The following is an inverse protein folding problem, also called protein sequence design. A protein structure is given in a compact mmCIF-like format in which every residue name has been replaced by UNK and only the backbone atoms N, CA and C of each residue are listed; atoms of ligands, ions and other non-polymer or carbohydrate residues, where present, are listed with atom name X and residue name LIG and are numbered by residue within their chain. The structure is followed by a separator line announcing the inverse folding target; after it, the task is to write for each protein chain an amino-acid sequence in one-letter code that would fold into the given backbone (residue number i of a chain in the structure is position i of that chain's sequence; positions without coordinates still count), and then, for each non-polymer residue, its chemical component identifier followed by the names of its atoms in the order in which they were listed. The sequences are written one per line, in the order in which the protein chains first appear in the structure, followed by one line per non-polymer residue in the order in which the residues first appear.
data_IF_939883280931
#
_entry.id   IF_939883280931
#
_cell.length_a   1.000
_cell.length_b   1.000
_cell.length_c   1.000
_cell.angle_alpha   90.00
_cell.angle_beta   90.00
_cell.angle_gamma   90.00
#
_symmetry.space_group_name_H-M   'P 1'
#
loop_
_entity.id
_entity.type
_entity.pdbx_description
1 polymer ?
#
# COMPACT_ATOMS: atom_id res chain seq x y z
N UNK A 1 24.94 -3.98 -0.78
CA UNK A 1 23.83 -3.92 0.22
C UNK A 1 22.59 -4.62 -0.09
N UNK A 2 21.87 -5.47 1.25
CA UNK A 2 20.30 -6.05 0.76
C UNK A 2 19.96 -5.49 2.18
N UNK A 3 18.63 -4.44 1.76
CA UNK A 3 17.14 -4.22 2.42
C UNK A 3 16.20 -5.27 2.41
N UNK A 4 15.80 -5.58 3.60
CA UNK A 4 14.69 -6.14 4.16
C UNK A 4 13.59 -5.87 4.79
N UNK A 5 12.77 -6.18 3.42
CA UNK A 5 10.92 -5.24 4.36
C UNK A 5 10.24 -6.53 4.76
N UNK A 6 9.97 -6.45 5.70
CA UNK A 6 8.95 -7.76 5.98
C UNK A 6 7.58 -6.36 5.93
N UNK A 7 6.61 -7.29 6.23
CA UNK A 7 5.18 -6.87 5.99
C UNK A 7 5.24 -4.85 5.10
N UNK A 8 5.71 -5.26 3.72
CA UNK A 8 5.71 -3.96 3.53
C UNK A 8 4.46 -3.30 2.63
N UNK A 9 3.59 -3.84 3.29
CA UNK A 9 1.99 -3.25 2.63
C UNK A 9 1.61 -2.71 4.09
N UNK A 10 2.30 -2.64 5.08
CA UNK A 10 2.22 -1.54 6.28
C UNK A 10 2.97 -0.45 6.31
N UNK A 11 3.72 -0.30 5.25
CA UNK A 11 4.41 0.80 5.11
C UNK A 11 4.04 1.70 3.75
N UNK A 12 2.62 1.92 4.03
CA UNK A 12 1.64 2.91 2.76
C UNK A 12 2.56 4.20 2.44
N UNK A 13 3.17 4.81 3.00
CA UNK A 13 4.07 5.73 2.82
C UNK A 13 5.09 6.42 1.75
N UNK A 14 5.41 5.23 1.30
CA UNK A 14 7.09 4.59 0.20
C UNK A 14 6.38 5.24 -1.06
N UNK A 15 6.86 5.60 -1.52
CA UNK A 15 7.14 5.88 -2.62
C UNK A 15 7.82 4.34 -3.69
N UNK A 16 7.41 2.94 -3.50
CA UNK A 16 7.91 2.24 -3.93
C UNK A 16 8.31 2.01 -5.35
N UNK A 17 7.88 2.41 -6.25
CA UNK A 17 8.52 2.75 -7.53
C UNK A 17 9.43 3.51 -7.77
N UNK A 18 9.50 4.60 -7.63
CA UNK A 18 10.75 5.34 -7.45
C UNK A 18 11.95 4.85 -6.35
N UNK A 19 11.69 3.92 -5.54
CA UNK A 19 12.70 3.44 -4.64
C UNK A 19 13.60 2.25 -5.52
N UNK A 20 12.57 1.71 -5.94
CA UNK A 20 13.02 0.50 -6.58
C UNK A 20 13.72 0.50 -8.12
N UNK A 21 12.99 2.05 -8.84
CA UNK A 21 14.07 2.18 -9.75
C UNK A 21 15.52 3.00 -9.11
N UNK A 22 15.52 3.55 -8.46
CA UNK A 22 16.70 4.13 -8.14
C UNK A 22 17.53 2.89 -7.17
N UNK A 23 17.31 2.34 -6.02
CA UNK A 23 18.01 0.79 -5.87
C UNK A 23 19.13 0.15 -7.23
N UNK A 24 18.34 -0.04 -8.09
CA UNK A 24 19.23 -0.89 -9.31
C UNK A 24 20.40 -0.18 -9.50
N UNK A 25 20.44 1.34 -9.79
CA UNK A 25 21.16 2.35 -9.65
C UNK A 25 22.56 2.22 -8.68
N UNK A 26 22.42 1.86 -7.64
CA UNK A 26 23.37 1.84 -6.62
C UNK A 26 23.88 0.30 -6.21
N UNK A 27 23.83 -0.50 -7.07
CA UNK A 27 23.78 -2.25 -7.09
C UNK A 27 23.21 -2.48 -5.25
N UNK A 28 21.98 -2.03 -5.14
CA UNK A 28 21.41 -2.71 -3.77
C UNK A 28 20.36 -3.82 -4.24
N UNK A 29 20.32 -4.37 -2.93
CA UNK A 29 19.27 -5.74 -3.30
C UNK A 29 18.01 -5.17 -2.55
N UNK A 30 16.99 -5.46 -2.75
CA UNK A 30 15.25 -5.18 -2.28
C UNK A 30 15.00 -6.40 -2.03
N UNK A 31 14.37 -7.00 -0.66
CA UNK A 31 13.84 -8.23 -0.35
C UNK A 31 12.26 -7.79 -0.18
N UNK A 32 10.83 -8.00 -0.04
CA UNK A 32 10.34 -7.69 0.08
C UNK A 32 9.02 -8.81 0.28
N UNK A 33 8.32 -8.66 2.01
CA UNK A 33 7.70 -9.77 2.25
C UNK A 33 6.16 -9.13 2.28
N UNK A 34 5.25 -10.17 1.69
CA UNK A 34 3.94 -9.85 2.13
C UNK A 34 2.99 -10.85 2.34
N UNK A 35 1.68 -10.93 3.24
CA UNK A 35 0.99 -11.67 3.74
C UNK A 35 0.27 -11.68 2.74
N UNK A 36 -0.34 -10.59 1.88
CA UNK A 36 -1.38 -10.76 1.26
C UNK A 36 -1.19 -9.99 0.02
N UNK A 37 -1.36 -10.00 -1.32
CA UNK A 37 -1.39 -8.99 -2.68
C UNK A 37 -2.50 -8.39 -2.54
N UNK A 38 -3.69 -8.95 -2.45
CA UNK A 38 -5.10 -8.07 -2.31
C UNK A 38 -4.79 -6.92 -1.28
N UNK A 39 -3.99 -6.50 -0.51
CA UNK A 39 -4.05 -5.67 0.58
C UNK A 39 -3.41 -4.68 0.05
N UNK A 40 -2.11 -4.67 -1.11
CA UNK A 40 -1.40 -3.79 -1.71
C UNK A 40 -2.19 -3.22 -2.52
N UNK A 41 -3.18 -3.58 -3.37
CA UNK A 41 -3.98 -2.62 -4.32
C UNK A 41 -4.71 -1.56 -3.09
N UNK A 42 -5.15 -2.10 -2.40
CA UNK A 42 -5.71 -1.40 -1.07
C UNK A 42 -4.52 -0.01 -0.47
N UNK A 43 -3.54 -0.77 -0.45
CA UNK A 43 -2.66 0.67 0.15
C UNK A 43 -2.15 1.80 -0.88
N UNK A 44 -2.55 1.25 -1.78
CA UNK A 44 -2.38 2.58 -3.18
C UNK A 44 -3.52 2.32 -4.18
N UNK A 45 -4.80 2.45 -4.05
CA UNK A 45 -5.89 2.87 -5.01
C UNK A 45 -5.52 4.03 -5.99
N UNK A 46 -5.00 3.58 -6.81
CA UNK A 46 -4.59 4.22 -8.21
C UNK A 46 -2.98 4.40 -8.91
N UNK A 47 -2.06 3.93 -7.98
CA UNK A 47 -0.49 3.82 -8.66
C UNK A 47 -0.77 2.45 -9.20
N UNK A 48 -1.04 1.68 -8.86
CA UNK A 48 -1.15 -0.16 -9.39
C UNK A 48 0.08 -0.50 -8.57
N UNK A 49 1.14 -0.57 -7.30
CA UNK A 49 1.69 -0.29 -6.66
C UNK A 49 2.03 -1.91 -7.10
N UNK A 50 1.04 -3.24 -7.07
CA UNK A 50 1.51 -4.66 -7.09
C UNK A 50 2.17 -4.51 -8.62
N UNK A 51 1.65 -3.87 -9.50
CA UNK A 51 2.00 -3.94 -10.77
C UNK A 51 3.41 -3.36 -10.71
N UNK A 52 3.69 -1.99 -10.58
CA UNK A 52 4.84 -2.19 -10.35
C UNK A 52 5.95 -2.54 -9.78
N UNK A 53 5.63 -3.23 -8.60
CA UNK A 53 6.48 -4.05 -7.53
C UNK A 53 7.08 -5.62 -8.83
N UNK A 54 6.11 -6.27 -8.99
CA UNK A 54 6.24 -7.17 -10.41
C UNK A 54 6.77 -6.97 -11.43
N UNK A 55 6.76 -5.77 -12.10
CA UNK A 55 7.35 -5.26 -12.93
C UNK A 55 9.23 -5.07 -13.01
N UNK A 56 9.61 -4.97 -11.49
CA UNK A 56 10.84 -4.62 -11.09
C UNK A 56 11.28 -5.80 -10.13
N UNK A 57 10.87 -7.04 -10.13
CA UNK A 57 11.47 -7.92 -9.31
C UNK A 57 11.94 -8.81 -10.17
N UNK A 58 13.05 -9.30 -10.10
CA UNK A 58 14.03 -10.42 -10.90
C UNK A 58 13.32 -12.15 -9.85
N UNK A 59 13.45 -11.93 -8.89
CA UNK A 59 13.15 -12.97 -8.20
C UNK A 59 11.59 -12.95 -7.85
N UNK A 60 10.76 -14.46 -7.81
CA UNK A 60 9.69 -14.40 -6.94
C UNK A 60 9.82 -15.84 -5.90
N UNK A 61 9.62 -15.47 -5.14
CA UNK A 61 9.19 -16.95 -3.89
C UNK A 61 7.84 -16.64 -3.51
N UNK A 62 7.22 -17.42 -3.69
CA UNK A 62 5.48 -18.00 -3.51
C UNK A 62 5.58 -18.96 -2.43
N UNK A 63 5.03 -18.95 -1.49
CA UNK A 63 4.66 -19.78 -0.75
C UNK A 63 2.96 -19.86 -0.59
N UNK A 64 2.45 -21.41 0.41
CA UNK A 64 1.20 -21.43 0.29
C UNK A 64 0.26 -19.85 0.66
N UNK A 65 -0.48 -20.00 -0.05
CA UNK A 65 -1.76 -18.49 0.32
C UNK A 65 -2.99 -18.67 -0.72
N UNK A 66 -4.08 -17.84 -0.32
CA UNK A 66 -5.17 -17.96 -0.48
C UNK A 66 -5.40 -17.98 -2.19
N UNK A 67 -6.47 -18.88 -2.49
CA UNK A 67 -7.03 -18.89 -3.74
C UNK A 67 -6.60 -17.55 -4.83
N UNK A 68 -7.20 -16.21 -4.08
CA UNK A 68 -7.16 -14.99 -4.68
C UNK A 68 -5.51 -14.53 -5.06
N UNK A 69 -5.33 -14.78 -4.31
CA UNK A 69 -3.21 -14.24 -4.18
C UNK A 69 -3.10 -15.47 -5.26
N UNK A 70 -3.15 -16.61 -5.19
CA UNK A 70 -2.81 -17.60 -6.11
C UNK A 70 -3.08 -17.31 -7.39
N UNK A 71 -4.10 -16.91 -7.64
CA UNK A 71 -4.50 -16.69 -9.21
C UNK A 71 -3.84 -15.51 -9.55
N UNK A 72 -3.37 -14.27 -8.90
CA UNK A 72 -2.65 -13.28 -8.95
C UNK A 72 -1.44 -14.04 -9.17
N UNK A 73 -0.44 -14.41 -8.23
CA UNK A 73 0.62 -14.97 -8.63
C UNK A 73 1.22 -16.51 -9.47
N UNK A 74 0.24 -16.88 -10.13
CA UNK A 74 0.59 -18.13 -10.70
C UNK A 74 0.80 -17.33 -12.02
N UNK A 75 0.51 -16.48 -13.10
CA UNK A 75 0.85 -15.88 -13.97
C UNK A 75 2.29 -15.15 -13.95
N UNK A 76 2.84 -14.48 -12.99
CA UNK A 76 3.62 -13.98 -12.59
C UNK A 76 4.96 -15.10 -12.85
N UNK A 77 4.64 -15.91 -12.01
CA UNK A 77 6.07 -17.68 -11.98
C UNK A 77 5.55 -18.05 -13.25
N UNK A 78 4.92 -18.60 -14.20
CA UNK A 78 4.56 -18.89 -15.43
C UNK A 78 4.69 -20.25 -15.37
N UNK A 79 4.49 -20.72 -16.46
CA UNK A 79 4.17 -22.07 -16.84
C UNK A 79 5.52 -23.36 -15.98
N UNK A 80 5.44 -24.36 -15.20
CA UNK A 80 4.03 -25.22 -15.35
C UNK A 80 2.87 -24.70 -14.48
N UNK A 81 3.43 -23.70 -13.54
CA UNK A 81 2.32 -23.08 -12.13
C UNK A 81 1.17 -22.99 -12.28
N UNK A 82 0.25 -23.65 -11.35
CA UNK A 82 -1.29 -23.47 -11.58
C UNK A 82 -1.61 -23.00 -9.98
N UNK A 83 -2.62 -22.00 -9.72
CA UNK A 83 -3.54 -21.48 -9.21
C UNK A 83 -3.25 -22.56 -7.74
N UNK A 84 -3.77 -23.78 -8.43
CA UNK A 84 -3.99 -24.68 -7.29
C UNK A 84 -2.84 -25.27 -6.61
N UNK A 85 -1.63 -25.28 -7.12
CA UNK A 85 -0.35 -26.02 -7.32
C UNK A 85 -0.06 -24.87 -5.49
N UNK A 86 -0.19 -23.75 -5.71
CA UNK A 86 0.01 -22.44 -4.29
C UNK A 86 -1.07 -22.70 -3.20
N UNK A 87 -2.01 -22.72 -3.51
CA UNK A 87 -2.90 -23.32 -2.38
C UNK A 87 -2.41 -24.24 -1.77
N UNK A 88 -2.27 -25.62 -1.81
CA UNK A 88 -2.01 -26.55 -2.23
C UNK A 88 -0.72 -27.44 -1.15
N UNK A 89 0.32 -26.08 -1.47
CA UNK A 89 1.48 -26.34 -0.77
C UNK A 89 1.81 -26.40 0.68
N UNK A 90 2.48 -27.36 1.38
CA UNK A 90 2.69 -27.67 2.78
C UNK A 90 3.74 -26.37 3.17
N UNK A 91 4.43 -26.56 4.44
CA UNK A 91 4.62 -25.76 5.22
C UNK A 91 6.01 -26.18 4.49
N UNK A 92 6.58 -25.30 4.62
CA UNK A 92 8.37 -24.93 3.80
C UNK A 92 8.27 -24.97 2.39
N UNK A 93 7.07 -24.98 2.15
CA UNK A 93 7.35 -25.30 0.37
C UNK A 93 7.30 -23.62 -0.36
N UNK A 94 7.57 -23.84 -1.34
CA UNK A 94 7.58 -22.65 -2.23
C UNK A 94 7.78 -23.09 -3.29
N UNK A 95 6.93 -22.27 -4.82
CA UNK A 95 7.44 -22.42 -6.23
C UNK A 95 8.13 -20.87 -5.93
N UNK A 96 9.23 -20.98 -6.72
CA UNK A 96 9.88 -19.93 -7.14
C UNK A 96 10.58 -19.80 -8.29
N UNK A 97 10.20 -18.57 -9.25
CA UNK A 97 10.75 -17.83 -10.08
C UNK A 97 12.26 -17.00 -9.97
N UNK A 98 13.20 -17.81 -10.51
CA UNK A 98 14.38 -16.78 -10.46
C UNK A 98 15.18 -16.39 -11.76
N UNK A 99 16.29 -15.32 -11.74
CA UNK A 99 16.75 -14.84 -13.00
C UNK A 99 17.94 -15.11 -12.87
N UNK A 100 18.85 -15.94 -13.75
CA UNK A 100 20.06 -15.97 -13.48
C UNK A 100 20.87 -14.80 -14.77
N UNK A 101 22.23 -14.38 -14.69
CA UNK A 101 22.63 -12.96 -16.01
C UNK A 101 21.63 -12.57 -16.91
N UNK A 102 20.01 -11.70 -16.29
CA UNK A 102 19.29 -11.51 -17.02
C UNK A 102 18.63 -12.89 -17.52
N UNK A 103 18.52 -13.68 -17.56
CA UNK A 103 17.65 -14.45 -18.07
C UNK A 103 16.67 -15.11 -16.58
N UNK A 104 15.02 -15.12 -17.23
CA UNK A 104 14.20 -15.64 -16.32
C UNK A 104 14.23 -17.05 -16.45
N UNK A 105 14.82 -17.90 -15.67
CA UNK A 105 14.77 -19.76 -15.32
C UNK A 105 12.93 -20.05 -15.37
N UNK A 106 12.44 -21.25 -15.42
CA UNK A 106 11.34 -21.63 -15.54
C UNK A 106 11.29 -21.57 -13.81
N UNK A 107 9.80 -21.74 -13.69
CA UNK A 107 9.59 -21.96 -12.30
C UNK A 107 9.62 -23.12 -11.94
N UNK A 108 10.52 -23.53 -10.35
CA UNK A 108 10.20 -25.05 -9.64
C UNK A 108 10.03 -24.79 -8.34
N UNK A 109 9.76 -26.33 -7.80
CA UNK A 109 9.29 -26.09 -6.85
C UNK A 109 10.78 -26.63 -5.62
N UNK A 110 10.19 -25.50 -4.56
CA UNK A 110 11.27 -25.82 -3.61
C UNK A 110 11.21 -26.55 -2.03
N UNK A 111 11.84 -26.90 -1.55
CA UNK A 111 11.61 -27.55 0.27
C UNK A 111 12.64 -26.42 0.53
N UNK A 112 12.22 -26.12 1.60
CA UNK A 112 13.39 -25.12 2.93
C UNK A 112 13.60 -26.18 4.45
N UNK A 113 15.26 -25.97 4.45
CA UNK A 113 14.77 -26.71 6.04
C UNK A 113 13.64 -26.26 6.74
N UNK A 114 13.57 -26.55 7.98
CA UNK A 114 12.77 -26.24 9.46
C UNK A 114 14.11 -24.98 9.80
N UNK A 115 13.45 -24.24 10.11
CA UNK A 115 14.29 -23.06 10.84
C UNK A 115 14.29 -23.41 12.28
N UNK A 116 15.83 -23.26 12.41
CA UNK A 116 16.38 -23.40 13.87
C UNK A 116 15.76 -22.97 14.91
N UNK A 117 15.81 -23.87 16.11
CA UNK A 117 14.90 -23.64 16.69
C UNK A 117 15.33 -22.20 17.99
N UNK A 118 14.80 -21.24 18.19
CA UNK A 118 15.52 -19.87 18.49
C UNK A 118 15.44 -20.11 20.37
N UNK A 119 17.00 -19.15 20.78
CA UNK A 119 16.96 -19.15 21.93
C UNK A 119 16.21 -18.23 22.54
N UNK A 120 15.61 -18.36 24.05
CA UNK A 120 14.27 -17.49 24.29
C UNK A 120 15.29 -16.54 25.07
N UNK A 121 16.57 -17.49 25.39
CA UNK A 121 17.21 -16.24 26.66
C UNK A 121 17.86 -14.59 25.37
N UNK A 122 18.40 -15.07 24.29
CA UNK A 122 18.51 -14.43 23.43
C UNK A 122 17.17 -13.03 22.97
N UNK A 123 16.32 -13.62 22.62
CA UNK A 123 14.67 -13.23 22.19
C UNK A 123 14.44 -12.26 23.39
N UNK A 124 14.24 -12.76 24.61
CA UNK A 124 13.86 -11.99 25.50
C UNK A 124 15.26 -10.75 26.11
N UNK A 125 16.35 -10.93 25.95
CA UNK A 125 17.64 -9.94 25.92
C UNK A 125 17.50 -8.93 24.81
N UNK A 126 16.98 -9.13 23.74
CA UNK A 126 16.90 -8.37 22.06
C UNK A 126 15.39 -7.35 22.68
N UNK A 127 14.34 -8.41 22.83
CA UNK A 127 13.13 -7.85 23.39
C UNK A 127 13.42 -6.57 24.60
N UNK A 128 13.88 -6.67 26.08
CA UNK A 128 14.10 -5.94 26.22
C UNK A 128 15.44 -4.30 26.21
N UNK A 129 16.03 -4.87 25.05
CA UNK A 129 17.06 -3.76 24.68
C UNK A 129 16.38 -2.98 23.45
N UNK A 130 15.45 -3.29 23.09
CA UNK A 130 14.46 -2.88 22.14
C UNK A 130 13.47 -1.83 22.93
N UNK A 131 12.76 -2.11 23.70
CA UNK A 131 12.14 -1.61 24.31
C UNK A 131 12.71 -0.45 25.27
N UNK A 132 13.90 -0.41 25.84
CA UNK A 132 14.77 0.55 26.13
C UNK A 132 14.95 1.72 25.51
N UNK A 133 15.44 1.18 23.97
CA UNK A 133 15.67 1.70 23.38
C UNK A 133 14.62 2.95 22.07
N UNK A 134 13.73 2.01 21.72
CA UNK A 134 12.93 2.28 21.24
C UNK A 134 11.64 2.21 21.20
N UNK A 135 11.12 1.58 22.77
CA UNK A 135 9.64 1.93 23.32
C UNK A 135 9.13 2.97 24.17
N UNK A 136 7.72 2.95 24.10
CA UNK A 136 7.15 3.86 24.69
C UNK A 136 6.44 3.69 25.85
N UNK A 137 6.39 4.32 26.99
CA UNK A 137 4.96 3.73 27.84
C UNK A 137 3.90 3.41 27.54
N UNK A 138 3.36 2.16 27.52
CA UNK A 138 2.22 1.95 27.26
C UNK A 138 0.95 2.67 27.02
N UNK A 139 0.71 3.13 28.62
CA UNK A 139 -0.07 4.45 28.77
C UNK A 139 -0.10 5.19 27.47
N UNK A 140 0.51 5.50 27.14
CA UNK A 140 0.74 6.90 26.44
C UNK A 140 0.53 6.59 25.10
N UNK A 141 0.97 5.21 24.70
CA UNK A 141 0.78 4.60 23.33
C UNK A 141 -0.75 3.87 23.55
N UNK A 142 -1.25 3.57 24.62
CA UNK A 142 -2.78 3.02 24.56
C UNK A 142 -3.73 4.39 24.65
N UNK A 143 -3.19 5.86 24.89
CA UNK A 143 -3.68 7.11 24.82
C UNK A 143 -3.96 7.60 23.64
N UNK A 144 -3.05 7.33 22.82
CA UNK A 144 -2.82 8.56 21.77
C UNK A 144 -3.06 7.44 20.85
N UNK A 145 -3.44 5.96 20.87
CA UNK A 145 -4.23 4.60 19.91
C UNK A 145 -5.72 5.43 20.43
N UNK A 146 -6.20 5.43 21.40
CA UNK A 146 -7.42 5.90 21.31
C UNK A 146 -8.20 6.86 21.10
N UNK A 147 -7.14 8.10 21.13
CA UNK A 147 -7.57 9.76 20.24
C UNK A 147 -7.35 9.53 18.98
N UNK A 148 -6.35 8.70 18.51
CA UNK A 148 -6.37 8.19 16.83
C UNK A 148 -7.80 8.05 16.24
N UNK A 149 -8.56 6.49 17.06
CA UNK A 149 -9.03 5.84 16.69
C UNK A 149 -10.45 6.72 16.25
N UNK A 150 -10.77 7.53 17.64
CA UNK A 150 -11.82 8.74 17.76
C UNK A 150 -12.26 9.52 16.80
N UNK A 151 -10.65 10.13 16.28
CA UNK A 151 -10.45 10.81 15.05
C UNK A 151 -10.98 10.38 13.24
N UNK A 152 -11.12 8.59 13.42
CA UNK A 152 -10.83 8.22 12.73
C UNK A 152 -12.49 7.73 12.39
N UNK A 153 -12.93 8.03 13.43
CA UNK A 153 -14.83 7.67 13.67
C UNK A 153 -15.35 8.54 13.13
N UNK A 154 -15.01 9.70 14.19
CA UNK A 154 -15.76 11.01 13.42
C UNK A 154 -15.48 11.47 12.03
N UNK A 155 -14.43 10.79 11.44
CA UNK A 155 -14.22 11.55 10.05
C UNK A 155 -15.28 10.21 8.99
N UNK A 156 -15.35 9.37 9.56
CA UNK A 156 -16.48 8.03 8.78
C UNK A 156 -18.08 8.84 8.66
N UNK A 157 -18.07 9.48 9.99
CA UNK A 157 -19.71 10.10 10.42
C UNK A 157 -19.85 11.49 9.54
N UNK A 158 -18.85 11.93 9.87
CA UNK A 158 -18.75 13.49 8.77
C UNK A 158 -19.14 13.37 7.73
N UNK A 159 -18.34 12.04 6.63
CA UNK A 159 -18.44 11.43 5.33
C UNK A 159 -20.15 10.97 5.07
N UNK A 160 -20.47 9.99 6.17
CA UNK A 160 -21.48 9.53 5.87
C UNK A 160 -22.75 10.67 6.11
N UNK A 161 -22.56 11.75 6.71
CA UNK A 161 -23.65 12.86 7.07
C UNK A 161 -23.56 14.00 5.86
N UNK A 162 -22.36 14.03 5.26
CA UNK A 162 -22.32 14.97 3.89
C UNK A 162 -23.13 13.89 2.60
N UNK A 163 -23.65 12.66 3.00
CA UNK A 163 -24.16 11.92 1.47
C UNK A 163 -25.56 11.78 1.55
N UNK A 164 -26.41 12.43 2.83
CA UNK A 164 -27.71 12.26 3.08
C UNK A 164 -28.35 13.78 2.97
N UNK A 165 -28.11 14.98 2.38
CA UNK A 165 -29.03 15.65 1.80
C UNK A 165 -29.69 15.61 0.16
N UNK A 166 -30.13 14.42 -0.02
CA UNK A 166 -30.93 13.89 -1.32
C UNK A 166 -32.39 13.67 -0.40
N UNK A 167 -33.43 15.11 -0.24
CA UNK A 167 -34.44 15.01 -0.46
C UNK A 167 -35.33 13.76 -1.31
N UNK A 168 -35.71 13.08 -0.64
CA UNK A 168 -36.87 12.11 -1.56
C UNK A 168 -37.88 12.83 -1.12
N UNK A 169 -38.67 13.19 -2.20
CA UNK A 169 -39.68 13.40 -2.53
C UNK A 169 -40.89 12.70 -2.69
N UNK A 170 -41.40 11.80 -1.42
CA UNK A 170 -42.55 11.10 -1.38
C UNK A 170 -43.79 11.50 -1.53
N UNK A 171 -44.36 11.32 -3.00
CA UNK A 171 -45.81 11.90 -3.21
C UNK A 171 -46.49 10.73 -2.66
N UNK A 172 -47.60 10.83 -1.59
CA UNK A 172 -48.39 9.69 -1.29
C UNK A 172 -49.86 9.76 -1.95
N UNK A 173 -49.66 8.93 -3.42
CA UNK A 173 -50.45 8.47 -4.00
C UNK A 173 -50.69 8.01 -4.99
N UNK A 174 -51.01 6.96 -5.55
CA UNK A 174 -50.98 6.20 -6.90
C UNK A 174 -49.95 5.15 -7.07
N UNK A 175 -49.36 4.19 -7.35
CA UNK A 175 -48.64 3.36 -8.01
C UNK A 175 -48.91 3.09 -9.08
N UNK A 176 -48.00 3.06 -9.96
CA UNK A 176 -47.05 2.62 -11.14
C UNK A 176 -45.93 2.90 -11.53
N UNK A 177 -45.45 2.30 -12.07
CA UNK A 177 -43.65 2.61 -12.56
C UNK A 177 -44.01 3.26 -13.76
N UNK A 178 -43.86 4.42 -14.40
CA UNK A 178 -43.14 4.68 -15.65
C UNK A 178 -41.61 4.54 -15.65
N UNK A 179 -41.31 3.92 -16.72
CA UNK A 179 -40.02 3.89 -17.00
C UNK A 179 -39.96 5.11 -18.62
N UNK A 180 -39.01 6.20 -18.79
CA UNK A 180 -38.65 6.50 -19.59
C UNK A 180 -37.27 7.69 -19.86
N UNK A 181 -36.24 7.38 -20.49
CA UNK A 181 -35.20 7.55 -21.08
C UNK A 181 -34.98 9.60 -21.20
N UNK A 182 -33.65 9.94 -19.86
CA UNK A 182 -33.89 11.18 -20.35
C UNK A 182 -32.24 11.66 -20.30
N UNK A 183 -31.61 11.96 -21.43
CA UNK A 183 -30.30 12.37 -21.67
C UNK A 183 -29.65 13.08 -20.48
N UNK A 184 -28.60 12.94 -19.84
CA UNK A 184 -27.30 14.04 -19.25
C UNK A 184 -27.42 15.06 -20.66
N UNK A 185 -27.40 16.03 -19.67
CA UNK A 185 -26.45 17.51 -20.17
C UNK A 185 -26.33 18.10 -18.83
N UNK A 186 -25.05 19.03 -19.34
CA UNK A 186 -24.58 19.76 -17.93
C UNK A 186 -23.77 19.39 -16.91
N UNK A 187 -22.21 19.72 -16.83
CA UNK A 187 -21.27 19.64 -16.52
C UNK A 187 -19.93 20.40 -16.65
N UNK A 188 -20.16 21.89 -17.40
CA UNK A 188 -19.19 22.75 -17.44
C UNK A 188 -18.83 23.60 -16.26
N UNK A 189 -19.42 23.65 -15.06
CA UNK A 189 -19.43 24.71 -14.40
C UNK A 189 -17.99 24.51 -13.25
N UNK A 190 -17.31 23.17 -13.37
CA UNK A 190 -16.83 22.75 -11.93
C UNK A 190 -15.75 23.33 -11.92
N UNK A 191 -14.71 23.16 -13.53
CA UNK A 191 -13.34 23.29 -13.14
C UNK A 191 -12.53 24.46 -13.65
N UNK A 192 -13.29 25.88 -14.25
CA UNK A 192 -12.44 26.77 -13.56
C UNK A 192 -12.32 27.70 -11.85
N UNK A 193 -13.33 26.91 -10.74
CA UNK A 193 -13.26 27.13 -9.75
C UNK A 193 -12.17 26.41 -8.90
N UNK A 194 -11.30 25.09 -9.28
CA UNK A 194 -10.52 24.66 -8.96
C UNK A 194 -8.87 24.57 -9.71
N UNK A 195 -9.09 25.54 -10.66
CA UNK A 195 -8.08 25.89 -11.32
C UNK A 195 -7.34 27.38 -10.82
N UNK A 196 -8.19 28.46 -10.57
CA UNK A 196 -8.51 29.63 -9.87
C UNK A 196 -7.87 29.37 -8.34
N UNK A 197 -8.30 28.50 -7.51
CA UNK A 197 -7.73 28.35 -6.26
C UNK A 197 -6.11 27.91 -6.08
N UNK A 198 -5.62 26.69 -7.26
CA UNK A 198 -4.66 26.20 -7.06
C UNK A 198 -3.24 27.27 -7.65
N UNK A 199 -3.69 28.04 -8.15
CA UNK A 199 -2.65 29.42 -8.74
C UNK A 199 -2.66 30.17 -7.43
N UNK A 200 -3.65 30.68 -6.77
CA UNK A 200 -3.10 31.62 -5.46
C UNK A 200 -2.51 30.91 -4.52
N UNK A 201 -2.86 29.59 -4.45
CA UNK A 201 -2.28 28.75 -3.30
C UNK A 201 -0.49 28.62 -3.61
N UNK A 202 -0.25 28.55 -5.07
CA UNK A 202 1.02 28.89 -5.64
C UNK A 202 2.10 29.28 -5.51
N UNK A 203 0.72 30.80 -5.99
CA UNK A 203 1.88 32.44 -5.37
C UNK A 203 1.99 32.68 -4.42
N UNK A 204 1.12 32.50 -3.72
CA UNK A 204 1.41 32.30 -1.85
C UNK A 204 2.60 32.07 -1.09
N UNK A 205 2.80 30.51 -1.64
CA UNK A 205 4.05 29.68 -1.35
C UNK A 205 5.10 30.70 -2.14
N UNK A 206 5.07 30.62 -3.25
CA UNK A 206 6.72 31.14 -3.63
C UNK A 206 6.71 32.75 -2.98
N UNK A 207 6.01 33.38 -2.81
CA UNK A 207 6.08 34.83 -2.15
C UNK A 207 6.67 34.51 -0.89
N UNK A 208 6.58 33.90 0.22
CA UNK A 208 6.38 33.40 1.50
C UNK A 208 8.21 32.48 1.38
N UNK A 209 8.33 31.70 0.64
CA UNK A 209 9.79 31.18 0.17
C UNK A 209 10.41 32.23 -0.19
N UNK A 210 10.01 33.39 -0.94
CA UNK A 210 11.14 34.61 -1.05
C UNK A 210 11.30 35.27 0.10
N UNK A 211 10.72 35.51 0.81
CA UNK A 211 10.88 36.55 1.84
C UNK A 211 12.08 35.94 3.20
N UNK A 212 11.63 34.51 2.82
CA UNK A 212 13.01 33.78 3.88
C UNK A 212 13.54 33.83 3.17
N UNK A 213 14.64 33.64 2.15
CA UNK A 213 15.60 33.97 1.31
C UNK A 213 16.37 34.76 1.45
N UNK A 214 16.24 35.69 1.89
CA UNK A 214 16.67 37.69 2.08
C UNK A 214 18.02 37.15 3.22
N UNK A 215 19.05 37.44 2.73
CA UNK A 215 19.85 37.23 3.53
C UNK A 215 20.48 38.92 4.39
N UNK A 216 20.66 38.64 5.86
CA UNK A 216 21.14 39.54 6.54
C UNK A 216 22.24 40.43 6.11
N UNK A 217 21.89 41.17 5.82
CA UNK A 217 23.14 42.42 5.02
C UNK A 217 23.75 43.12 7.20
N UNK A 218 25.04 43.43 7.59
CA UNK A 218 25.34 43.40 8.15
C UNK A 218 26.51 44.51 8.41
N UNK A 219 26.51 45.87 8.39
CA UNK A 219 28.19 46.61 8.51
C UNK A 219 28.73 46.05 9.34
#
# INVERSE_FOLDING_TARGET
MALLVDEFHALPAANYEAFLAELAKYGASLVLATQSLGGLDEVDPGRGLRHAVFANVDHVFAFNCSAEDAALLAPELGAPVQPADLVELGDHQCYTRLSDRGERLPAFHLQLDVPPEGDAAVAETLAACSAVTYGRVYAIVAADRTALLRQIDARDDDQSAEGHTGRANVDPENGRLASTTQKRARNEGRDRSRTQRSSEKQQRLSVELANRLKPAATP
#
